data_IF_945755190731
#
_entry.id   IF_945755190731
#
_cell.length_a   1.000
_cell.length_b   1.000
_cell.length_c   1.000
_cell.angle_alpha   90.00
_cell.angle_beta   90.00
_cell.angle_gamma   90.00
#
_symmetry.space_group_name_H-M   'P 1'
#
loop_
_entity.id
_entity.type
_entity.pdbx_description
1 polymer ?
#
# COMPACT_ATOMS: atom_id res chain seq x y z
N UNK A 1 -35.74 -28.67 -9.72
CA UNK A 1 -34.05 -28.94 -9.87
C UNK A 1 -33.49 -27.78 -10.27
N UNK A 2 -33.79 -26.27 -9.82
CA UNK A 2 -33.56 -25.36 -10.57
C UNK A 2 -32.47 -24.27 -9.84
N UNK A 3 -32.72 -24.76 -8.38
CA UNK A 3 -32.05 -23.79 -7.01
C UNK A 3 -30.47 -24.26 -7.37
N UNK A 4 -29.91 -25.14 -7.44
CA UNK A 4 -28.77 -25.54 -7.76
C UNK A 4 -27.64 -24.36 -8.78
N UNK A 5 -28.51 -24.22 -10.16
CA UNK A 5 -27.74 -23.35 -11.00
C UNK A 5 -27.55 -21.80 -10.70
N UNK A 6 -28.70 -21.63 -9.85
CA UNK A 6 -28.47 -20.13 -9.85
C UNK A 6 -27.57 -19.90 -8.69
N UNK A 7 -27.93 -21.11 -7.39
CA UNK A 7 -26.89 -20.73 -6.60
C UNK A 7 -25.34 -20.55 -6.99
N UNK A 8 -24.43 -22.15 -7.63
CA UNK A 8 -23.69 -22.15 -8.70
C UNK A 8 -23.30 -20.95 -9.25
N UNK A 9 -24.25 -20.26 -10.07
CA UNK A 9 -24.47 -18.92 -10.89
C UNK A 9 -23.90 -17.49 -9.96
N UNK A 10 -24.44 -17.69 -9.26
CA UNK A 10 -24.26 -16.69 -7.80
C UNK A 10 -22.81 -16.06 -7.31
N UNK A 11 -22.34 -17.32 -6.85
CA UNK A 11 -21.46 -18.08 -6.08
C UNK A 11 -20.25 -17.95 -7.15
N UNK A 12 -20.28 -18.10 -8.22
CA UNK A 12 -18.97 -17.67 -10.21
C UNK A 12 -18.85 -16.27 -9.80
N UNK A 13 -20.33 -15.27 -10.10
CA UNK A 13 -20.44 -14.30 -10.11
C UNK A 13 -19.64 -13.65 -9.57
N UNK A 14 -19.68 -13.92 -8.02
CA UNK A 14 -19.40 -12.87 -6.80
C UNK A 14 -17.74 -13.26 -6.78
N UNK A 15 -17.29 -14.73 -7.02
CA UNK A 15 -15.98 -15.19 -7.21
C UNK A 15 -15.32 -14.20 -8.42
N UNK A 16 -16.04 -14.08 -9.85
CA UNK A 16 -15.43 -13.53 -10.75
C UNK A 16 -15.22 -12.06 -10.34
N UNK A 17 -16.33 -11.39 -9.45
CA UNK A 17 -16.01 -10.17 -9.21
C UNK A 17 -15.07 -9.53 -8.20
N UNK A 18 -14.86 -10.76 -6.91
CA UNK A 18 -13.77 -10.73 -6.36
C UNK A 18 -12.49 -11.32 -6.67
N UNK A 19 -12.26 -11.39 -7.68
CA UNK A 19 -10.95 -11.47 -8.56
C UNK A 19 -11.02 -10.50 -9.69
N UNK A 20 -11.66 -9.90 -10.28
CA UNK A 20 -11.76 -8.37 -10.62
C UNK A 20 -11.20 -7.17 -9.65
N UNK A 21 -12.17 -7.32 -8.71
CA UNK A 21 -11.77 -6.04 -7.79
C UNK A 21 -10.47 -6.13 -7.43
N UNK A 22 -9.78 -7.72 -6.68
CA UNK A 22 -8.53 -8.06 -6.58
C UNK A 22 -7.61 -7.42 -7.83
N UNK A 23 -7.81 -7.56 -9.06
CA UNK A 23 -6.76 -7.52 -10.38
C UNK A 23 -6.98 -6.11 -9.81
N UNK A 24 -8.07 -5.27 -9.75
CA UNK A 24 -8.04 -3.62 -10.23
C UNK A 24 -7.02 -3.17 -9.13
N UNK A 25 -7.18 -4.02 -7.60
CA UNK A 25 -6.07 -3.41 -6.27
C UNK A 25 -4.74 -3.86 -6.62
N UNK A 26 -4.43 -4.52 -7.68
CA UNK A 26 -3.26 -5.30 -8.22
C UNK A 26 -2.34 -4.16 -9.21
N UNK A 27 -3.29 -3.01 -9.38
CA UNK A 27 -2.48 -1.91 -10.46
C UNK A 27 -2.11 -0.78 -10.06
N UNK A 28 -2.61 -0.43 -8.37
CA UNK A 28 -2.25 0.70 -7.42
C UNK A 28 -0.78 1.33 -6.95
N UNK A 29 -0.30 -0.18 -6.68
CA UNK A 29 0.69 0.34 -5.67
C UNK A 29 1.87 -1.03 -6.26
N UNK A 30 3.48 -0.52 -6.64
CA UNK A 30 4.37 -1.38 -6.91
C UNK A 30 5.33 -1.65 -5.66
N UNK A 31 5.83 -2.40 -4.84
CA UNK A 31 6.85 -2.79 -3.87
C UNK A 31 7.84 -3.09 -4.92
N UNK A 32 9.20 -2.56 -4.09
CA UNK A 32 10.30 -3.40 -4.73
C UNK A 32 11.05 -4.42 -3.84
N UNK A 33 11.82 -5.07 -4.22
CA UNK A 33 12.26 -6.49 -3.83
C UNK A 33 13.07 -6.43 -2.04
N UNK A 34 13.07 -4.81 -2.02
CA UNK A 34 13.96 -4.48 -0.71
C UNK A 34 12.92 -4.12 0.61
N UNK A 35 11.91 -3.52 0.10
CA UNK A 35 10.06 -3.09 0.70
C UNK A 35 9.94 -4.09 1.39
N UNK A 36 9.78 -4.90 0.19
CA UNK A 36 8.83 -6.79 0.67
C UNK A 36 9.87 -7.45 1.45
N UNK A 37 11.08 -7.40 1.21
CA UNK A 37 12.18 -8.41 2.39
C UNK A 37 12.22 -7.55 3.68
N UNK A 38 11.96 -6.03 3.96
CA UNK A 38 11.94 -5.25 4.96
C UNK A 38 10.66 -5.81 5.33
N UNK A 39 9.50 -6.11 4.92
CA UNK A 39 8.26 -6.21 5.32
C UNK A 39 8.42 -7.33 5.74
N UNK A 40 8.36 -8.06 4.66
CA UNK A 40 8.55 -9.79 5.55
C UNK A 40 9.58 -10.33 6.72
N UNK A 41 10.71 -9.67 6.85
CA UNK A 41 11.36 -9.51 8.20
C UNK A 41 10.46 -9.04 9.31
N UNK A 42 9.88 -7.95 9.15
CA UNK A 42 9.30 -7.03 10.64
C UNK A 42 8.23 -8.03 10.37
N UNK A 43 7.60 -9.20 9.99
CA UNK A 43 6.19 -10.07 10.18
C UNK A 43 6.87 -11.31 10.75
N UNK A 44 8.04 -11.74 10.47
CA UNK A 44 8.65 -12.93 10.51
C UNK A 44 9.34 -12.94 12.09
N UNK A 45 10.43 -11.81 12.14
CA UNK A 45 10.50 -11.35 13.66
C UNK A 45 9.47 -11.18 14.50
N UNK A 46 8.31 -10.84 14.26
CA UNK A 46 7.53 -11.38 15.45
C UNK A 46 6.76 -12.21 15.23
N UNK A 47 6.12 -13.43 16.55
CA UNK A 47 5.41 -14.58 15.89
C UNK A 47 4.05 -14.11 16.04
N UNK A 48 3.25 -13.24 15.76
CA UNK A 48 2.26 -12.95 15.22
C UNK A 48 2.30 -13.15 13.77
N UNK A 49 1.23 -14.25 13.05
CA UNK A 49 1.49 -13.91 11.89
C UNK A 49 0.16 -13.16 11.24
N UNK A 50 -0.70 -12.59 12.17
CA UNK A 50 -1.50 -11.84 11.74
C UNK A 50 -1.43 -10.42 11.61
N UNK A 51 0.06 -9.64 11.81
CA UNK A 51 0.32 -8.52 11.48
C UNK A 51 0.85 -8.46 9.76
N UNK A 52 -0.32 -7.08 9.91
CA UNK A 52 -0.28 -6.57 8.60
C UNK A 52 0.42 -5.45 8.65
N UNK A 53 1.33 -4.62 7.21
CA UNK A 53 1.89 -3.92 7.72
C UNK A 53 0.44 -2.45 6.79
N UNK A 54 0.65 -1.63 8.01
CA UNK A 54 -0.39 -0.33 7.43
C UNK A 54 0.48 0.47 7.26
N UNK A 55 0.27 1.53 6.11
CA UNK A 55 0.62 2.79 5.57
C UNK A 55 -0.43 3.45 5.84
N UNK A 56 0.64 4.99 6.42
CA UNK A 56 -0.17 6.35 6.22
C UNK A 56 0.60 7.41 6.37
N UNK A 57 -0.05 8.20 5.47
CA UNK A 57 0.74 9.17 5.05
C UNK A 57 0.53 10.75 6.24
N UNK A 58 1.53 10.98 6.43
CA UNK A 58 1.90 11.76 7.56
C UNK A 58 1.92 12.92 6.96
N UNK A 59 1.28 13.56 5.55
CA UNK A 59 1.82 14.87 5.28
C UNK A 59 3.10 15.13 5.36
N UNK A 60 3.42 16.56 4.52
CA UNK A 60 4.87 16.91 4.70
C UNK A 60 5.00 18.38 4.11
N UNK A 61 5.92 19.11 5.16
CA UNK A 61 6.53 20.11 4.73
C UNK A 61 6.84 20.45 3.59
N UNK A 62 7.49 22.06 2.51
CA UNK A 62 7.97 22.05 1.27
C UNK A 62 9.33 21.16 0.96
N UNK A 63 9.61 19.92 1.82
CA UNK A 63 10.16 18.97 1.53
C UNK A 63 9.60 17.50 1.01
N UNK A 64 8.47 17.68 1.05
CA UNK A 64 7.43 16.48 0.14
C UNK A 64 6.86 16.00 1.01
N UNK A 65 5.94 14.58 0.70
CA UNK A 65 4.95 14.12 1.66
C UNK A 65 5.78 12.90 2.42
N UNK A 66 5.94 12.76 3.99
CA UNK A 66 5.96 11.67 5.11
C UNK A 66 5.26 10.67 4.89
N UNK A 67 5.82 9.08 4.86
CA UNK A 67 5.00 8.34 4.94
C UNK A 67 5.62 7.32 6.11
N UNK A 68 4.53 6.82 6.97
CA UNK A 68 4.65 6.15 7.60
C UNK A 68 3.75 4.78 8.02
N UNK A 69 4.86 3.60 8.52
CA UNK A 69 4.37 2.70 8.24
C UNK A 69 4.42 1.73 9.71
N UNK A 70 3.43 0.86 10.32
CA UNK A 70 3.10 0.21 11.33
C UNK A 70 2.80 -0.92 11.04
N UNK A 71 3.13 -1.50 12.16
CA UNK A 71 2.35 -3.25 12.20
C UNK A 71 0.85 -3.51 12.54
N UNK A 72 -0.28 -3.66 11.53
CA UNK A 72 -1.81 -3.78 12.33
C UNK A 72 -1.98 -4.82 12.35
N UNK A 73 -2.55 -5.42 13.13
CA UNK A 73 -3.41 -7.06 13.21
C UNK A 73 -4.41 -6.92 12.68
N UNK A 74 -5.25 -5.50 13.02
CA UNK A 74 -6.69 -5.47 13.19
C UNK A 74 -6.37 -4.44 11.87
N UNK A 75 -7.53 -5.01 10.55
CA UNK A 75 -8.38 -3.97 9.62
C UNK A 75 -9.49 -3.51 9.97
N UNK A 76 -9.38 -2.40 9.52
CA UNK A 76 -10.65 -1.68 9.13
C UNK A 76 -11.31 -1.64 8.42
N UNK A 77 -12.76 -1.33 8.66
CA UNK A 77 -13.78 -1.82 7.62
C UNK A 77 -13.60 -1.46 6.04
N UNK A 78 -12.84 0.21 6.28
CA UNK A 78 -12.76 1.17 5.20
C UNK A 78 -11.12 0.80 4.92
N UNK A 79 -10.39 0.12 5.27
CA UNK A 79 -8.90 -0.18 4.66
C UNK A 79 -9.06 -0.66 3.71
N UNK A 80 -8.20 -0.90 2.76
CA UNK A 80 -8.51 -1.63 1.04
C UNK A 80 -7.14 -2.85 1.74
N UNK A 81 -6.65 -3.81 1.56
CA UNK A 81 -5.64 -4.92 1.37
C UNK A 81 -5.02 -4.72 0.18
N UNK A 82 -3.70 -4.79 -0.07
CA UNK A 82 -3.14 -4.45 -1.03
C UNK A 82 -2.30 -6.19 -1.03
N UNK A 83 -2.31 -7.08 -1.72
CA UNK A 83 -0.91 -7.93 -1.66
C UNK A 83 0.27 -7.61 -2.56
N UNK A 84 1.36 -8.24 -2.11
CA UNK A 84 2.57 -7.77 -3.11
C UNK A 84 3.46 -8.65 -2.75
N UNK A 85 2.80 -9.89 -3.67
CA UNK A 85 3.97 -10.92 -3.53
C UNK A 85 3.43 -11.76 -2.01
N UNK A 86 4.52 -12.04 -1.15
CA UNK A 86 4.27 -12.88 -0.02
C UNK A 86 3.85 -12.00 0.94
N UNK A 87 3.71 -10.45 0.94
CA UNK A 87 3.07 -9.54 1.92
C UNK A 87 1.68 -9.00 1.73
N UNK A 88 0.86 -8.44 2.89
CA UNK A 88 -0.24 -7.76 3.09
C UNK A 88 -0.25 -6.81 3.38
N UNK A 89 -0.41 -5.93 2.62
CA UNK A 89 -0.37 -3.86 3.40
C UNK A 89 -1.68 -3.51 3.41
N UNK A 90 -2.14 -2.69 4.41
CA UNK A 90 -3.13 -2.14 4.72
C UNK A 90 -3.21 -1.01 4.26
N UNK A 91 -3.71 -0.06 3.42
CA UNK A 91 -3.54 1.19 3.50
C UNK A 91 -5.04 1.48 3.23
N UNK A 92 -5.04 3.01 4.27
CA UNK A 92 -6.28 3.61 4.02
C UNK A 92 -6.63 3.96 2.60
N UNK A 93 -8.11 4.34 2.30
CA UNK A 93 -8.60 4.80 1.10
C UNK A 93 -8.26 6.49 0.55
N UNK A 94 -8.03 7.37 1.92
CA UNK A 94 -7.38 8.54 1.53
C UNK A 94 -5.92 8.39 1.21
N UNK A 95 -4.86 7.42 1.88
CA UNK A 95 -3.68 7.28 1.23
C UNK A 95 -3.94 6.57 -0.30
N UNK A 96 -4.46 5.53 -0.11
CA UNK A 96 -4.10 5.08 -1.28
C UNK A 96 -4.44 5.77 -2.99
N UNK A 97 -5.31 6.77 -2.50
CA UNK A 97 -5.69 8.08 -3.29
C UNK A 97 -3.72 8.74 -4.41
N UNK A 98 -3.16 8.90 -3.35
CA UNK A 98 -1.92 9.32 -3.14
C UNK A 98 -0.44 8.40 -3.04
N UNK A 99 -1.05 7.27 -2.86
CA UNK A 99 -0.08 5.93 -3.64
C UNK A 99 -0.36 5.18 -4.45
N UNK A 100 -1.40 5.62 -5.36
CA UNK A 100 -1.56 5.31 -6.95
C UNK A 100 -0.32 5.26 -7.74
N UNK A 101 -0.77 4.42 -8.10
CA UNK A 101 0.58 4.71 -9.07
C UNK A 101 1.92 4.68 -9.00
N UNK A 102 2.37 4.24 -7.33
CA UNK A 102 3.27 4.30 -6.61
C UNK A 102 4.01 3.07 -6.39
N UNK A 103 5.47 3.37 -6.41
CA UNK A 103 6.51 2.47 -6.15
C UNK A 103 7.24 3.17 -4.46
N UNK A 104 7.05 1.78 -3.97
CA UNK A 104 7.42 2.04 -2.44
C UNK A 104 8.81 1.23 -2.63
N UNK A 105 10.11 1.43 -1.99
CA UNK A 105 11.36 1.25 -1.42
C UNK A 105 11.27 1.17 -0.35
N UNK A 106 12.28 0.83 -0.22
CA UNK A 106 13.21 0.65 1.66
C UNK A 106 14.49 0.61 1.15
N UNK A 107 14.99 2.05 1.60
CA UNK A 107 16.80 2.54 1.45
C UNK A 107 17.14 1.48 3.43
N UNK A 108 18.27 1.08 2.92
CA UNK A 108 19.29 1.38 4.39
C UNK A 108 20.34 1.46 4.35
N UNK A 109 21.17 2.41 4.56
CA UNK A 109 22.19 3.26 4.55
C UNK A 109 22.75 3.24 6.25
N UNK A 110 24.17 4.15 6.04
CA UNK A 110 24.70 3.75 7.53
C UNK A 110 24.13 5.32 8.34
N UNK A 111 23.43 6.24 7.57
CA UNK A 111 22.60 7.12 8.18
C UNK A 111 21.25 6.79 8.70
N UNK A 112 20.72 5.87 8.29
CA UNK A 112 19.60 5.43 8.30
C UNK A 112 18.89 4.22 7.80
N UNK A 113 17.73 3.88 8.35
CA UNK A 113 16.73 3.03 7.49
C UNK A 113 15.45 3.90 7.33
N UNK A 114 14.90 3.88 6.06
CA UNK A 114 13.67 4.67 6.13
C UNK A 114 12.79 4.07 4.29
N UNK A 115 11.75 4.22 4.51
CA UNK A 115 10.59 3.74 3.19
C UNK A 115 10.80 4.76 2.55
N UNK A 116 10.85 5.29 0.59
CA UNK A 116 10.70 5.95 0.62
C UNK A 116 9.71 5.25 -0.54
N UNK A 117 8.67 6.57 -0.63
CA UNK A 117 7.67 6.24 -1.63
C UNK A 117 8.15 7.46 -3.62
N UNK A 118 7.97 6.86 -4.44
CA UNK A 118 7.99 7.31 -5.50
C UNK A 118 6.30 7.12 -6.30
N UNK A 119 5.76 8.24 -6.26
CA UNK A 119 4.62 8.62 -6.71
C UNK A 119 4.69 9.47 -8.30
N UNK A 120 4.65 9.50 -9.50
CA UNK A 120 4.24 10.23 -10.42
C UNK A 120 3.23 10.96 -10.40
N UNK A 121 2.45 10.59 -9.58
CA UNK A 121 0.90 11.86 -9.30
C UNK A 121 0.90 13.08 -7.84
N UNK A 122 2.38 12.54 -7.64
CA UNK A 122 3.05 13.94 -6.61
C UNK A 122 3.82 14.82 -6.97
N UNK A 123 2.82 15.57 -7.63
CA UNK A 123 3.46 17.20 -7.89
C UNK A 123 3.88 17.40 -6.62
N UNK A 124 5.38 17.83 -7.07
CA UNK A 124 6.10 18.32 -5.79
C UNK A 124 5.49 19.89 -6.06
N UNK A 125 4.34 20.09 -4.96
CA UNK A 125 4.00 21.51 -4.92
C UNK A 125 4.70 22.37 -4.00
N UNK A 126 5.95 22.41 -4.43
CA UNK A 126 7.03 23.78 -3.65
C UNK A 126 6.14 24.60 -3.67
N UNK A 127 5.06 24.75 -2.56
CA UNK A 127 4.60 26.31 -2.28
C UNK A 127 5.33 27.73 -1.89
N UNK A 128 6.78 27.28 -1.56
CA UNK A 128 7.71 28.42 -1.57
C UNK A 128 8.48 29.07 -2.62
N UNK A 129 7.70 29.52 -3.39
CA UNK A 129 8.08 30.17 -4.36
C UNK A 129 9.39 31.39 -4.25
N UNK A 130 10.37 30.81 -3.61
CA UNK A 130 11.42 31.42 -3.96
C UNK A 130 12.45 30.60 -3.98
N UNK A 131 12.28 30.56 -5.87
CA UNK A 131 13.07 30.64 -6.56
C UNK A 131 13.54 31.61 -7.58
N UNK A 132 13.99 32.82 -7.03
CA UNK A 132 14.80 33.74 -8.17
C UNK A 132 16.18 34.02 -7.00
N UNK A 133 17.09 33.83 -7.91
CA UNK A 133 18.74 34.07 -8.56
C UNK A 133 19.00 35.56 -7.68
N UNK A 134 19.50 35.24 -6.48
CA UNK A 134 21.01 36.32 -6.90
C UNK A 134 22.63 35.56 -6.89
#
# INVERSE_FOLDING_TARGET
>A
MIGYDILFYTISKYFENILKVKNIINNHITLTKNAIKKIKHLTLSKTNKHLKLRIYILGGGCSGFQYQFVLDEKKNQDDILINAGDVSLIVDPISLQYLNGGKIDYIENFEGSKFIVYNPNAKNTCGCGSSFNI
#
